data_IF_093691874326
#
_entry.id   IF_093691874326
#
_cell.length_a   1.000
_cell.length_b   1.000
_cell.length_c   1.000
_cell.angle_alpha   90.00
_cell.angle_beta   90.00
_cell.angle_gamma   90.00
#
_symmetry.space_group_name_H-M   'P 1'
#
loop_
_entity.id
_entity.type
_entity.pdbx_description
1 polymer ?
#
# COMPACT_ATOMS: atom_id res chain seq x y z
N UNK A 1 10.97 -3.44 2.66
CA UNK A 1 11.86 -1.81 3.18
C UNK A 1 12.37 -1.36 4.35
N UNK A 2 11.05 -1.02 5.24
CA UNK A 2 11.27 -0.32 6.50
C UNK A 2 11.20 -1.75 7.54
N UNK A 3 11.08 -3.12 6.86
CA UNK A 3 10.73 -4.60 7.73
C UNK A 3 11.58 -4.90 8.59
N UNK A 4 13.30 -4.65 7.92
CA UNK A 4 14.32 -5.29 9.34
C UNK A 4 13.66 -4.47 10.39
N UNK A 5 14.01 -3.31 10.72
CA UNK A 5 13.68 -2.95 11.72
C UNK A 5 12.30 -2.60 12.14
N UNK A 6 11.14 -2.89 11.38
CA UNK A 6 9.69 -2.72 12.06
C UNK A 6 10.20 -4.50 12.80
N UNK A 7 10.59 -5.34 11.81
CA UNK A 7 10.35 -6.44 12.20
C UNK A 7 10.98 -6.85 13.94
N UNK A 8 12.27 -6.08 13.99
CA UNK A 8 13.33 -6.23 15.42
C UNK A 8 12.60 -5.31 16.31
N UNK A 9 11.64 -4.33 16.14
CA UNK A 9 10.86 -3.66 17.01
C UNK A 9 10.12 -4.25 17.16
N UNK A 10 9.28 -4.82 16.60
CA UNK A 10 8.13 -5.68 16.54
C UNK A 10 8.52 -7.06 17.44
N UNK A 11 9.65 -7.31 17.23
CA UNK A 11 10.01 -8.62 18.22
C UNK A 11 10.25 -8.56 19.31
N UNK A 12 10.89 -7.43 19.31
CA UNK A 12 11.10 -6.97 20.98
C UNK A 12 9.69 -6.96 21.77
N UNK A 13 8.72 -6.14 20.96
CA UNK A 13 7.86 -5.46 21.41
C UNK A 13 6.55 -7.23 22.21
N UNK A 14 6.65 -7.89 20.93
CA UNK A 14 5.83 -8.71 21.46
C UNK A 14 6.40 -9.99 22.32
N UNK A 15 7.77 -10.13 22.04
CA UNK A 15 8.68 -10.81 23.77
C UNK A 15 8.15 -10.45 24.58
N UNK A 16 8.34 -9.03 25.05
CA UNK A 16 8.08 -8.87 26.31
C UNK A 16 6.52 -8.59 26.46
N UNK A 17 5.42 -8.36 25.56
CA UNK A 17 4.18 -8.86 25.53
C UNK A 17 3.60 -9.86 25.91
N UNK A 18 4.50 -11.26 25.15
CA UNK A 18 4.14 -12.17 25.66
C UNK A 18 4.68 -13.02 26.84
N UNK A 19 5.07 -12.51 27.82
CA UNK A 19 5.45 -13.31 29.18
C UNK A 19 3.98 -12.61 30.07
N UNK A 20 3.00 -11.54 29.36
CA UNK A 20 1.97 -11.43 29.88
C UNK A 20 0.40 -11.97 29.64
N UNK A 21 0.76 -12.57 28.27
CA UNK A 21 0.00 -13.45 27.62
C UNK A 21 -0.13 -14.80 28.05
N UNK A 22 -0.56 -15.30 28.74
CA UNK A 22 -0.06 -16.93 29.70
C UNK A 22 -1.21 -18.07 28.63
N UNK A 23 -0.51 -17.84 27.12
CA UNK A 23 -0.87 -18.72 26.17
C UNK A 23 0.53 -18.56 24.68
N UNK A 24 0.78 -19.81 25.10
CA UNK A 24 2.16 -20.08 23.77
C UNK A 24 1.39 -19.73 22.64
N UNK A 25 0.98 -18.81 22.29
CA UNK A 25 0.80 -18.76 20.76
C UNK A 25 1.65 -18.57 19.78
N UNK A 26 2.15 -19.30 19.32
CA UNK A 26 3.28 -19.41 18.74
C UNK A 26 3.55 -18.98 17.34
N UNK A 27 2.08 -18.59 17.05
CA UNK A 27 0.97 -17.74 15.57
C UNK A 27 1.79 -16.50 15.57
N UNK A 28 3.00 -16.34 15.89
CA UNK A 28 4.05 -14.71 16.19
C UNK A 28 3.92 -14.10 14.68
N UNK A 29 2.89 -13.41 14.23
CA UNK A 29 2.51 -12.51 12.88
C UNK A 29 3.62 -11.49 13.12
N UNK A 30 5.15 -11.69 13.06
CA UNK A 30 6.11 -10.63 13.47
C UNK A 30 5.78 -9.62 12.75
N UNK A 31 4.86 -9.46 11.88
CA UNK A 31 4.53 -8.21 10.92
C UNK A 31 3.55 -7.80 11.68
N UNK A 32 2.62 -8.45 12.49
CA UNK A 32 1.35 -7.87 12.98
C UNK A 32 1.07 -6.51 13.80
N UNK A 33 2.08 -5.94 14.11
CA UNK A 33 1.94 -4.45 15.34
C UNK A 33 2.01 -3.73 13.81
N UNK A 34 1.18 -2.41 13.72
CA UNK A 34 0.84 -1.46 13.24
C UNK A 34 1.98 -0.37 13.61
N UNK A 35 3.26 -0.28 13.05
CA UNK A 35 4.14 0.77 13.02
C UNK A 35 4.25 1.79 11.99
N UNK A 36 3.71 3.26 12.52
CA UNK A 36 4.25 4.08 11.65
C UNK A 36 5.51 4.63 11.64
N UNK A 37 6.23 4.99 10.76
CA UNK A 37 7.51 5.90 10.73
C UNK A 37 7.04 7.55 10.42
N UNK A 38 7.72 8.00 11.69
CA UNK A 38 7.86 9.72 11.44
C UNK A 38 9.50 9.64 10.50
N UNK A 39 8.76 10.53 9.21
CA UNK A 39 10.33 10.65 8.09
C UNK A 39 10.23 12.01 8.33
N UNK A 40 8.97 12.63 8.76
CA UNK A 40 8.89 14.58 8.15
C UNK A 40 9.36 15.21 9.85
N UNK A 41 10.68 14.80 10.25
CA UNK A 41 11.10 15.42 11.22
C UNK A 41 11.77 16.86 10.88
N UNK A 42 11.94 18.00 11.75
CA UNK A 42 13.45 18.85 11.68
C UNK A 42 14.48 17.78 11.46
N UNK A 43 15.54 18.09 10.13
CA UNK A 43 16.54 17.72 9.75
C UNK A 43 17.57 17.62 10.46
N UNK A 44 17.37 17.16 12.22
CA UNK A 44 18.24 17.15 12.63
C UNK A 44 18.06 15.34 13.73
N UNK A 45 16.88 15.74 13.48
CA UNK A 45 16.06 14.67 14.37
C UNK A 45 15.89 12.96 13.83
N UNK A 46 16.88 11.84 14.69
CA UNK A 46 16.97 10.76 13.94
C UNK A 46 15.60 10.14 13.74
N UNK A 47 15.31 9.35 12.86
CA UNK A 47 14.21 8.67 12.26
C UNK A 47 13.40 7.89 13.60
N UNK A 48 12.00 7.78 13.70
CA UNK A 48 11.65 7.39 14.87
C UNK A 48 10.20 6.36 14.55
N UNK A 49 10.29 5.42 15.18
CA UNK A 49 9.05 4.33 14.73
C UNK A 49 8.49 4.69 15.86
N UNK A 50 6.34 4.57 15.49
CA UNK A 50 6.12 4.69 16.74
C UNK A 50 4.83 3.45 16.45
N UNK A 51 4.44 2.78 18.15
CA UNK A 51 3.35 2.06 18.01
C UNK A 51 2.55 2.73 19.03
N UNK A 52 1.01 2.95 18.65
CA UNK A 52 0.01 3.37 19.36
C UNK A 52 -0.92 2.11 19.81
N UNK A 53 -0.56 2.53 21.24
CA UNK A 53 -1.21 1.46 22.50
C UNK A 53 -2.22 1.12 22.03
N UNK A 54 -3.24 2.16 21.75
CA UNK A 54 -5.01 1.53 21.16
C UNK A 54 -4.49 0.53 19.91
N UNK A 55 -3.62 0.66 19.38
CA UNK A 55 -3.44 -0.39 17.90
C UNK A 55 -2.90 -1.47 18.06
N UNK A 56 -2.29 -2.09 19.49
CA UNK A 56 -1.95 -2.92 20.33
C UNK A 56 -3.32 -3.34 20.34
N UNK A 57 -3.73 -2.70 21.47
CA UNK A 57 -5.14 -3.44 21.77
C UNK A 57 -6.35 -3.89 21.16
N UNK A 58 -6.18 -2.96 19.95
CA UNK A 58 -7.35 -3.74 19.00
C UNK A 58 -7.20 -5.04 18.55
N UNK A 59 -5.65 -5.23 18.51
CA UNK A 59 -5.33 -6.60 18.12
C UNK A 59 -5.18 -8.07 19.19
N UNK A 60 -4.34 -7.38 20.09
CA UNK A 60 -5.11 -8.03 21.46
C UNK A 60 -5.64 -7.28 22.61
N UNK A 61 -6.75 -7.51 22.28
CA UNK A 61 -7.94 -6.77 23.62
C UNK A 61 -7.89 -7.76 24.68
N UNK A 62 -7.23 -9.00 25.35
CA UNK A 62 -7.33 -9.62 26.20
C UNK A 62 -5.77 -8.82 26.91
N UNK A 63 -5.12 -7.72 26.58
CA UNK A 63 -3.68 -7.14 27.15
C UNK A 63 -4.86 -5.59 28.45
N UNK A 64 -5.78 -5.47 27.63
CA UNK A 64 -5.93 -4.16 27.98
C UNK A 64 -6.57 -4.05 29.74
N UNK A 65 -6.96 -5.62 30.16
CA UNK A 65 -7.17 -5.63 31.83
C UNK A 65 -5.66 -6.39 32.36
N UNK A 66 -4.90 -6.62 31.74
CA UNK A 66 -3.71 -6.94 32.16
C UNK A 66 -2.61 -6.10 32.42
N UNK A 67 -2.34 -5.29 31.42
CA UNK A 67 -0.81 -4.33 31.26
C UNK A 67 -1.21 -2.84 30.97
N UNK A 68 -0.29 -2.00 31.62
CA UNK A 68 -0.64 -0.77 30.95
C UNK A 68 0.64 -0.69 30.49
N UNK A 69 0.74 0.54 29.47
CA UNK A 69 1.91 1.03 28.63
C UNK A 69 3.12 1.28 29.23
N UNK A 70 2.86 2.09 30.62
CA UNK A 70 4.25 2.39 31.30
C UNK A 70 5.07 1.15 31.89
N UNK A 71 3.99 0.22 32.35
CA UNK A 71 4.64 -1.35 32.48
C UNK A 71 5.45 -2.02 31.56
N UNK A 72 4.98 -1.85 30.36
CA UNK A 72 5.52 -2.45 28.96
C UNK A 72 7.05 -1.43 28.92
N UNK A 73 7.08 -0.51 29.00
CA UNK A 73 7.95 0.60 28.98
C UNK A 73 9.27 0.02 30.21
N UNK A 74 9.16 0.06 31.00
CA UNK A 74 10.31 -0.85 32.08
C UNK A 74 10.16 -1.75 31.88
N UNK A 75 9.72 -2.75 31.14
CA UNK A 75 10.34 -4.09 31.01
C UNK A 75 11.16 -3.74 29.11
N UNK A 76 10.74 -3.20 28.60
CA UNK A 76 11.69 -2.72 27.31
C UNK A 76 12.90 -1.73 27.37
N UNK A 77 12.88 -1.02 28.80
CA UNK A 77 14.47 0.06 29.29
C UNK A 77 15.31 -1.12 29.75
N UNK A 78 14.30 -2.32 30.30
CA UNK A 78 15.35 -3.46 30.82
C UNK A 78 15.82 -4.82 30.58
N UNK A 79 15.34 -4.58 29.49
CA UNK A 79 15.94 -5.07 28.15
C UNK A 79 17.33 -4.39 27.30
N UNK A 80 18.57 -4.93 26.99
CA UNK A 80 19.68 -4.26 26.96
C UNK A 80 19.66 -3.13 26.00
N UNK A 81 18.99 -2.48 25.94
CA UNK A 81 18.91 -0.78 24.90
C UNK A 81 19.60 0.01 25.39
N UNK A 82 20.85 0.67 24.00
CA UNK A 82 20.97 0.82 23.07
C UNK A 82 21.30 -1.05 23.09
N UNK A 83 20.39 -1.84 21.32
CA UNK A 83 20.75 -2.63 20.81
C UNK A 83 22.19 -2.94 19.67
N UNK A 84 22.83 -3.87 19.71
CA UNK A 84 23.14 -3.83 18.23
C UNK A 84 22.03 -3.72 16.60
N UNK A 85 20.88 -4.52 16.66
CA UNK A 85 19.92 -4.15 15.83
C UNK A 85 19.46 -2.45 15.37
N UNK A 86 20.35 -0.98 16.14
CA UNK A 86 20.35 -0.01 15.79
C UNK A 86 19.08 1.02 16.33
N UNK A 87 18.74 0.42 17.19
CA UNK A 87 17.53 1.18 17.88
C UNK A 87 18.37 1.97 19.58
N UNK A 88 18.42 2.96 19.17
CA UNK A 88 19.14 4.11 20.28
C UNK A 88 18.42 4.65 21.29
N UNK A 89 17.42 4.87 21.27
CA UNK A 89 16.41 5.30 22.76
C UNK A 89 14.72 4.50 22.62
N UNK A 90 13.81 4.58 23.62
CA UNK A 90 12.63 4.04 23.72
C UNK A 90 11.97 4.90 24.89
N UNK A 91 11.04 5.94 24.33
CA UNK A 91 10.33 6.56 25.39
C UNK A 91 9.04 6.53 24.83
N UNK A 92 8.00 6.95 25.65
CA UNK A 92 6.72 7.48 25.40
C UNK A 92 6.43 8.80 25.08
N UNK A 93 5.45 8.98 23.98
CA UNK A 93 5.22 10.50 23.59
C UNK A 93 4.63 10.99 24.82
N UNK A 94 5.73 12.06 24.75
CA UNK A 94 5.64 13.20 26.13
C UNK A 94 3.98 13.99 25.98
N UNK A 95 3.09 13.96 25.58
CA UNK A 95 2.02 14.32 25.25
C UNK A 95 0.85 13.58 25.66
N UNK A 96 0.48 12.79 24.92
CA UNK A 96 -0.24 11.31 25.58
C UNK A 96 -0.56 10.52 26.08
N UNK A 97 1.67 9.87 26.36
CA UNK A 97 1.68 8.51 27.01
C UNK A 97 0.71 7.17 26.12
N UNK A 98 0.41 7.79 25.27
CA UNK A 98 -0.55 6.62 24.61
C UNK A 98 0.75 5.75 23.48
N UNK A 99 1.65 6.51 23.40
CA UNK A 99 2.47 5.74 22.10
C UNK A 99 4.16 5.06 22.26
N UNK A 100 4.36 4.42 22.12
CA UNK A 100 5.78 3.77 22.33
C UNK A 100 6.43 4.42 21.13
N UNK A 101 7.77 5.07 21.71
CA UNK A 101 8.35 5.88 20.25
C UNK A 101 9.59 5.05 20.33
N UNK A 102 10.23 4.77 18.84
CA UNK A 102 11.71 4.27 19.54
C UNK A 102 12.19 4.89 18.03
N UNK A 103 13.34 5.35 18.86
CA UNK A 103 14.59 6.69 17.88
C UNK A 103 15.69 5.46 17.51
N UNK A 104 15.97 5.80 16.06
CA UNK A 104 16.93 4.36 15.18
C UNK A 104 17.98 4.85 14.79
N UNK A 105 18.81 4.28 14.86
CA UNK A 105 20.48 5.10 14.26
C UNK A 105 20.36 5.41 12.71
N UNK A 106 20.29 6.66 12.66
CA UNK A 106 19.95 7.12 10.94
C UNK A 106 21.14 6.28 9.93
N UNK A 107 22.12 5.93 9.87
CA UNK A 107 23.39 5.69 9.04
C UNK A 107 22.97 4.12 9.11
N UNK A 108 23.04 3.51 10.04
CA UNK A 108 21.83 1.98 10.18
C UNK A 108 21.03 1.79 9.59
N UNK A 109 19.98 2.87 9.77
CA UNK A 109 18.79 2.82 9.08
C UNK A 109 18.66 2.86 7.38
N UNK A 110 19.29 4.09 6.87
CA UNK A 110 19.80 4.19 5.40
C UNK A 110 19.91 3.20 4.89
N UNK A 111 21.26 2.91 5.24
CA UNK A 111 22.20 1.39 4.82
C UNK A 111 21.24 0.53 4.58
N UNK A 112 20.46 -0.17 5.59
CA UNK A 112 19.68 -1.01 5.53
C UNK A 112 18.45 -0.83 4.63
N UNK A 113 18.09 0.25 4.23
CA UNK A 113 16.51 0.43 3.57
C UNK A 113 17.36 0.75 2.43
N UNK A 114 18.67 0.69 1.71
CA UNK A 114 19.38 1.24 0.08
C UNK A 114 19.86 -0.13 -0.44
N UNK A 115 20.13 -1.12 0.86
CA UNK A 115 20.72 -2.12 0.44
C UNK A 115 19.30 -3.45 0.55
N UNK A 116 18.22 -3.10 1.06
CA UNK A 116 17.10 -3.76 0.89
C UNK A 116 16.81 -3.48 -0.39
N UNK A 117 16.03 -2.70 -1.12
CA UNK A 117 15.82 -1.57 -2.21
C UNK A 117 16.78 -2.50 -3.28
N UNK A 118 18.17 -2.01 -3.16
CA UNK A 118 18.66 -2.26 -4.35
C UNK A 118 18.51 -4.23 -4.48
N UNK A 119 18.22 -5.05 -3.52
CA UNK A 119 18.17 -6.29 -3.33
C UNK A 119 16.91 -6.92 -3.73
N UNK A 120 16.17 -5.94 -3.75
CA UNK A 120 14.14 -6.36 -3.30
C UNK A 120 13.83 -5.59 -4.57
N UNK A 121 14.22 -4.87 -5.32
CA UNK A 121 13.25 -3.32 -6.52
C UNK A 121 12.22 -4.17 -7.15
N UNK A 122 12.60 -5.24 -7.81
CA UNK A 122 11.30 -6.05 -8.74
C UNK A 122 10.34 -7.19 -7.91
N UNK A 123 10.88 -7.22 -6.35
CA UNK A 123 10.21 -7.96 -5.12
C UNK A 123 9.77 -7.51 -4.61
N UNK A 124 9.56 -6.02 -4.43
CA UNK A 124 8.96 -4.94 -2.89
C UNK A 124 7.95 -5.68 -2.78
N UNK A 125 6.79 -5.95 -4.02
CA UNK A 125 5.51 -6.46 -3.26
C UNK A 125 5.32 -7.65 -2.36
N UNK A 126 6.17 -8.37 -2.57
CA UNK A 126 6.48 -10.20 -2.11
C UNK A 126 6.80 -9.81 -0.99
N UNK A 127 7.84 -8.90 -0.74
CA UNK A 127 8.69 -8.66 0.28
C UNK A 127 7.90 -7.63 1.54
N UNK A 128 7.23 -6.78 0.98
CA UNK A 128 6.42 -5.94 1.63
C UNK A 128 5.24 -6.33 2.89
N UNK A 129 6.01 -5.70 4.26
CA UNK A 129 4.81 -6.36 5.10
C UNK A 129 3.28 -6.24 5.00
N UNK A 130 3.02 -4.77 4.39
CA UNK A 130 1.76 -3.79 3.44
C UNK A 130 1.11 -4.90 2.51
N UNK A 131 1.65 -5.71 1.74
CA UNK A 131 1.04 -6.62 0.82
C UNK A 131 1.47 -7.92 1.06
N UNK A 132 2.26 -8.23 1.75
CA UNK A 132 2.27 -9.69 2.06
C UNK A 132 1.26 -10.74 2.62
N UNK A 133 0.13 -9.86 3.23
CA UNK A 133 -0.83 -10.37 3.70
C UNK A 133 -2.28 -10.46 3.24
N UNK A 134 -2.38 -9.66 1.76
CA UNK A 134 -2.68 -9.83 0.85
C UNK A 134 -3.47 -10.35 -0.48
N UNK A 135 -4.40 -11.96 0.22
CA UNK A 135 -4.64 -12.76 -0.61
C UNK A 135 -4.39 -12.71 -1.81
N UNK A 136 -3.73 -13.30 -3.02
CA UNK A 136 -4.33 -13.16 -4.36
C UNK A 136 -5.26 -13.15 -5.08
N UNK A 137 -5.85 -12.04 -5.92
CA UNK A 137 -7.41 -12.19 -6.04
C UNK A 137 -7.79 -12.04 -7.75
N UNK A 138 -8.66 -12.67 -8.10
CA UNK A 138 -8.69 -12.15 -9.92
C UNK A 138 -9.55 -10.84 -10.02
N UNK A 139 -9.14 -9.81 -10.32
CA UNK A 139 -9.30 -8.39 -10.80
C UNK A 139 -10.16 -8.02 -11.63
N UNK A 140 -10.92 -7.31 -11.81
CA UNK A 140 -11.05 -7.15 -13.05
C UNK A 140 -11.23 -5.69 -13.41
N UNK A 141 -10.41 -4.87 -14.18
CA UNK A 141 -9.95 -3.61 -14.27
C UNK A 141 -11.02 -3.21 -15.33
N UNK A 142 -11.83 -2.83 -15.59
CA UNK A 142 -12.72 -2.02 -16.82
C UNK A 142 -12.73 -0.30 -16.72
N UNK A 143 -12.07 -0.48 -18.11
CA UNK A 143 -11.97 1.49 -18.13
C UNK A 143 -11.34 2.04 -19.54
N UNK A 144 -11.71 3.34 -19.96
CA UNK A 144 -11.66 3.45 -21.47
C UNK A 144 -13.07 3.50 -21.71
N UNK A 145 -13.30 2.75 -22.11
CA UNK A 145 -15.13 2.24 -22.54
C UNK A 145 -15.66 3.73 -23.44
N UNK A 146 -14.95 3.80 -24.16
CA UNK A 146 -15.38 4.80 -25.20
C UNK A 146 -16.82 4.50 -26.38
N UNK A 147 -17.86 5.91 -26.03
CA UNK A 147 -18.56 5.32 -27.56
C UNK A 147 -18.36 5.55 -28.92
N UNK A 148 -18.02 4.73 -29.46
CA UNK A 148 -17.97 4.57 -30.84
C UNK A 148 -18.23 5.33 -31.80
N UNK A 149 -19.60 5.63 -31.64
CA UNK A 149 -19.96 6.59 -32.25
C UNK A 149 -19.97 8.07 -31.83
N UNK A 150 -18.46 8.83 -31.11
CA UNK A 150 -18.17 9.95 -30.98
C UNK A 150 -16.38 9.88 -31.21
N UNK A 151 -16.15 10.60 -31.50
CA UNK A 151 -14.48 11.17 -31.37
C UNK A 151 -13.97 10.71 -30.08
N UNK A 152 -12.55 10.47 -30.47
CA UNK A 152 -11.92 9.84 -29.18
C UNK A 152 -11.19 11.82 -29.02
N UNK A 153 -11.78 12.42 -27.42
CA UNK A 153 -10.85 13.19 -26.98
C UNK A 153 -10.55 13.20 -25.53
N UNK A 154 -9.65 14.09 -25.67
CA UNK A 154 -8.94 14.38 -24.22
C UNK A 154 -9.39 13.87 -23.07
N UNK A 155 -10.88 13.98 -22.92
CA UNK A 155 -11.80 13.97 -21.89
C UNK A 155 -11.31 11.98 -21.86
N UNK A 156 -11.87 11.27 -22.70
CA UNK A 156 -11.59 9.63 -22.55
C UNK A 156 -9.83 9.53 -22.29
N UNK A 157 -8.90 10.46 -21.76
CA UNK A 157 -7.86 10.06 -21.38
C UNK A 157 -7.38 10.06 -20.26
N UNK A 158 -8.31 10.45 -19.30
CA UNK A 158 -9.00 10.61 -18.07
C UNK A 158 -9.24 8.83 -17.73
N UNK A 159 -9.93 8.19 -17.74
CA UNK A 159 -10.30 7.03 -17.43
C UNK A 159 -9.75 5.90 -17.82
N UNK A 160 -8.59 6.56 -19.38
CA UNK A 160 -7.49 5.22 -19.56
C UNK A 160 -6.75 5.36 -19.04
N UNK A 161 -5.72 6.76 -18.48
CA UNK A 161 -4.75 6.01 -17.67
C UNK A 161 -5.37 5.55 -16.25
N UNK A 162 -6.46 6.69 -15.57
CA UNK A 162 -5.96 5.83 -14.43
C UNK A 162 -6.76 4.80 -13.94
N UNK A 163 -7.67 3.98 -14.91
CA UNK A 163 -7.71 2.62 -14.90
C UNK A 163 -6.34 1.51 -15.10
N UNK A 164 -5.86 2.07 -15.87
CA UNK A 164 -4.64 1.79 -16.44
C UNK A 164 -3.70 1.54 -15.53
N UNK A 165 -3.35 2.64 -14.50
CA UNK A 165 -2.83 2.75 -13.39
C UNK A 165 -2.93 1.78 -12.39
N UNK A 166 -4.41 1.71 -12.26
CA UNK A 166 -5.48 1.08 -10.81
C UNK A 166 -5.12 -0.30 -10.89
N UNK A 167 -4.95 -1.36 -12.42
CA UNK A 167 -4.58 -2.19 -13.17
C UNK A 167 -2.99 -2.81 -12.99
N UNK A 168 -2.20 -1.76 -12.91
CA UNK A 168 -0.77 -1.89 -12.79
C UNK A 168 -0.58 -1.91 -11.49
N UNK A 169 -1.15 -1.66 -10.33
CA UNK A 169 -0.86 -1.13 -9.22
C UNK A 169 -1.57 -2.67 -8.67
N UNK A 170 -2.42 -3.13 -8.73
CA UNK A 170 -3.02 -4.58 -8.47
C UNK A 170 -2.47 -5.59 -9.02
N UNK A 171 -1.93 -5.65 -10.33
CA UNK A 171 -1.09 -6.67 -10.65
C UNK A 171 0.58 -6.67 -10.66
N UNK A 172 0.66 -5.28 -9.57
CA UNK A 172 1.66 -5.24 -8.86
C UNK A 172 1.81 -6.15 -7.51
N UNK A 173 0.88 -5.64 -7.02
CA UNK A 173 0.09 -6.08 -5.16
C UNK A 173 0.37 -7.63 -5.22
N UNK A 174 0.32 -8.18 -7.04
CA UNK A 174 0.31 -10.03 -6.57
C UNK A 174 -1.60 -10.49 -7.29
N UNK A 175 -1.96 -9.70 -7.91
CA UNK A 175 -4.14 -10.13 -8.24
C UNK A 175 -3.44 -10.35 -9.38
N UNK A 176 -4.47 -11.21 -10.12
CA UNK A 176 -4.42 -11.83 -11.18
C UNK A 176 -5.24 -10.61 -12.15
N UNK A 177 -4.97 -9.73 -12.99
CA UNK A 177 -5.52 -8.34 -13.58
C UNK A 177 -5.99 -8.67 -14.89
N UNK A 178 -7.68 -9.20 -14.99
CA UNK A 178 -7.90 -8.75 -16.21
C UNK A 178 -8.82 -7.44 -16.62
N UNK A 179 -7.65 -6.95 -17.73
CA UNK A 179 -8.22 -5.30 -18.06
C UNK A 179 -9.26 -5.79 -19.31
N UNK A 180 -10.34 -4.88 -18.75
CA UNK A 180 -11.52 -5.06 -20.15
C UNK A 180 -11.46 -3.40 -20.50
N UNK A 181 -12.16 -3.06 -21.78
CA UNK A 181 -12.66 -2.18 -22.43
C UNK A 181 -13.89 -2.60 -23.20
N UNK A 182 -15.35 -1.78 -22.24
CA UNK A 182 -16.68 -2.29 -22.75
C UNK A 182 -17.40 -1.13 -23.29
N UNK A 183 -16.69 -1.48 -24.58
CA UNK A 183 -16.78 -0.51 -25.70
C UNK A 183 -18.26 -0.03 -26.18
N UNK A 184 -18.88 1.52 -25.92
CA UNK A 184 -20.07 1.61 -26.07
C UNK A 184 -20.65 1.64 -27.63
N UNK A 185 -20.89 0.32 -28.28
CA UNK A 185 -20.95 0.10 -29.29
C UNK A 185 -22.45 0.04 -30.21
N UNK A 186 -23.22 -0.05 -28.65
CA UNK A 186 -24.78 0.09 -28.70
C UNK A 186 -25.82 0.98 -27.82
N UNK A 187 -26.62 1.25 -29.44
CA UNK A 187 -27.88 2.30 -28.63
C UNK A 187 -27.85 3.71 -29.44
N UNK A 188 -28.87 4.93 -29.21
CA UNK A 188 -29.18 5.93 -30.07
C UNK A 188 -27.80 6.51 -30.88
N UNK A 189 -26.57 6.56 -30.62
CA UNK A 189 -24.95 7.44 -30.36
C UNK A 189 -25.16 6.59 -32.00
N UNK A 190 -25.27 4.70 -32.01
CA UNK A 190 -24.53 4.22 -33.14
C UNK A 190 -25.56 4.27 -34.30
N UNK A 191 -27.06 3.98 -33.73
CA UNK A 191 -27.91 3.97 -34.78
C UNK A 191 -28.19 5.55 -35.79
N UNK A 192 -28.03 6.68 -34.82
CA UNK A 192 -27.61 7.73 -35.93
C UNK A 192 -26.49 7.96 -36.67
N UNK A 193 -25.48 7.55 -36.29
CA UNK A 193 -24.47 7.48 -37.23
C UNK A 193 -24.85 6.44 -38.29
N UNK A 194 -25.18 5.64 -37.98
CA UNK A 194 -25.84 3.79 -39.53
C UNK A 194 -26.39 5.15 -40.21
N UNK A 195 -27.73 5.59 -39.79
CA UNK A 195 -28.28 6.72 -40.91
C UNK A 195 -27.79 7.39 -41.44
N UNK A 196 -26.69 8.22 -40.44
CA UNK A 196 -25.79 8.95 -41.12
C UNK A 196 -24.92 8.74 -42.35
N UNK A 197 -24.62 7.32 -41.97
CA UNK A 197 -23.83 7.19 -43.37
C UNK A 197 -24.33 6.53 -44.10
N UNK A 198 -25.94 5.96 -44.01
CA UNK A 198 -26.88 5.80 -45.21
C UNK A 198 -26.92 6.53 -45.86
N UNK A 199 -26.97 8.09 -45.33
CA UNK A 199 -27.53 8.90 -46.17
C UNK A 199 -26.57 10.04 -46.91
N UNK A 200 -25.54 10.32 -46.06
CA UNK A 200 -23.99 10.72 -46.64
C UNK A 200 -22.89 9.90 -46.74
N UNK A 201 -22.74 8.54 -46.23
CA UNK A 201 -21.64 7.75 -46.66
C UNK A 201 -21.39 7.58 -48.36
N UNK A 202 -19.71 7.49 -47.91
CA UNK A 202 -19.08 7.27 -49.19
C UNK A 202 -17.95 6.36 -49.09
N UNK A 203 -18.18 4.53 -49.49
CA UNK A 203 -17.36 3.56 -49.36
C UNK A 203 -15.97 3.82 -49.76
N UNK A 204 -15.94 4.87 -50.59
CA UNK A 204 -14.31 5.20 -51.20
C UNK A 204 -13.31 6.36 -49.85
N UNK A 205 -14.50 6.92 -49.43
CA UNK A 205 -14.32 7.81 -48.17
C UNK A 205 -14.03 7.10 -47.23
N UNK A 206 -14.46 5.79 -46.67
CA UNK A 206 -14.60 5.55 -45.67
C UNK A 206 -13.25 4.65 -45.62
N UNK A 207 -12.95 4.05 -46.98
CA UNK A 207 -11.42 3.01 -46.44
C UNK A 207 -10.17 3.74 -46.80
N UNK A 208 -10.46 5.20 -47.26
CA UNK A 208 -8.67 5.99 -47.41
C UNK A 208 -9.15 6.68 -45.92
N UNK A 209 -10.14 7.10 -45.25
CA UNK A 209 -10.08 7.99 -43.86
C UNK A 209 -11.29 8.01 -43.04
N UNK A 210 -11.19 6.47 -42.25
CA UNK A 210 -12.27 6.21 -41.84
C UNK A 210 -13.31 6.90 -40.54
N UNK A 211 -12.44 7.48 -40.19
CA UNK A 211 -12.63 8.29 -39.16
C UNK A 211 -12.84 9.76 -39.28
N UNK A 212 -12.72 10.31 -40.34
CA UNK A 212 -12.92 11.96 -40.50
C UNK A 212 -14.09 11.48 -41.12
N UNK A 213 -14.01 10.37 -42.21
CA UNK A 213 -15.32 10.37 -42.97
C UNK A 213 -16.58 10.37 -42.10
N UNK A 214 -16.32 9.67 -40.91
CA UNK A 214 -17.79 9.10 -40.01
C UNK A 214 -18.49 10.22 -39.29
N UNK A 215 -17.26 11.87 -38.95
CA UNK A 215 -17.37 12.53 -37.78
C UNK A 215 -17.44 13.86 -38.78
N UNK A 216 -17.59 14.28 -39.90
CA UNK A 216 -17.48 14.70 -40.63
C UNK A 216 -19.22 15.26 -41.10
#
# INVERSE_FOLDING_TARGET
MASVFRRRITGHVMSTLNQFLKKEDKSIIYDSLPLSIKLNQPKFLPPQFEITWKDVLKLKPELQERIHLNTVMTYLKNQDFPTFDGITDIFTDPVNQEKLVFTIDQELFSNSIILDIIRNIDRIPVYSTFFRNIPPENVIVEYSSPNVAKPFHFGHFRSTIIGNYIANLCKYVGHKVTRLNYVGDWGLQYGILAVGFNKFGCEEMLQKDPLNHLFE
#
